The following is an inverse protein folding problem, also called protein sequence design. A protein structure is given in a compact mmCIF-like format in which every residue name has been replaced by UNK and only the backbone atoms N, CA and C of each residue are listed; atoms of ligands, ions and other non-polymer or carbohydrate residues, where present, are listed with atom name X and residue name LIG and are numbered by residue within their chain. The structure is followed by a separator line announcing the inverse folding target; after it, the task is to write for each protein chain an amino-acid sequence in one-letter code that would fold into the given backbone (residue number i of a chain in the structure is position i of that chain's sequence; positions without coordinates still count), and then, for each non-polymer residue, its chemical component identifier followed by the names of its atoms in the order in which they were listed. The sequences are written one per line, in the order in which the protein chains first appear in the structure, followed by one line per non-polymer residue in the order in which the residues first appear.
data_IF_296287970959
#
_entry.id   IF_296287970959
#
_cell.length_a   1.000
_cell.length_b   1.000
_cell.length_c   1.000
_cell.angle_alpha   90.00
_cell.angle_beta   90.00
_cell.angle_gamma   90.00
#
_symmetry.space_group_name_H-M   'P 1'
#
loop_
_entity.id
_entity.type
_entity.pdbx_description
1 polymer ?
#
# COMPACT_ATOMS: atom_id res chain seq x y z
N UNK A 1 -5.99 16.46 -21.99
CA UNK A 1 -7.45 15.64 -21.70
C UNK A 1 -7.08 14.49 -21.04
N UNK A 2 -7.21 13.22 -21.56
CA UNK A 2 -7.03 12.20 -20.38
C UNK A 2 -6.39 12.42 -18.94
N UNK A 3 -5.66 12.65 -18.94
CA UNK A 3 -4.91 12.49 -17.63
C UNK A 3 -5.56 13.51 -16.53
N UNK A 4 -6.36 14.86 -17.33
CA UNK A 4 -6.93 15.99 -15.95
C UNK A 4 -7.37 15.37 -15.09
N UNK A 5 -8.27 14.42 -14.88
CA UNK A 5 -9.26 14.12 -13.50
C UNK A 5 -8.44 13.78 -12.30
N UNK A 6 -6.69 13.65 -12.44
CA UNK A 6 -6.16 13.45 -11.07
C UNK A 6 -5.30 14.47 -11.02
N UNK A 7 -4.99 14.78 -10.44
CA UNK A 7 -3.86 15.60 -9.67
C UNK A 7 -2.43 15.05 -9.82
N UNK A 8 -2.08 14.55 -11.19
CA UNK A 8 -0.91 14.46 -11.14
C UNK A 8 0.43 14.68 -11.23
N UNK A 9 1.39 14.69 -9.54
CA UNK A 9 2.42 15.21 -9.46
C UNK A 9 3.25 13.91 -9.48
N UNK A 10 4.85 14.04 -8.99
CA UNK A 10 5.83 13.11 -9.03
C UNK A 10 5.17 12.10 -7.98
N UNK A 11 5.26 13.06 -6.57
CA UNK A 11 5.05 11.29 -5.98
C UNK A 11 3.40 10.85 -6.09
N UNK A 12 2.36 11.31 -6.65
CA UNK A 12 1.63 10.69 -6.78
C UNK A 12 1.04 9.74 -8.17
N UNK A 13 2.28 9.92 -8.92
CA UNK A 13 2.26 8.90 -10.05
C UNK A 13 3.34 7.91 -9.21
N UNK A 14 4.42 8.03 -8.83
CA UNK A 14 4.81 6.82 -7.82
C UNK A 14 4.21 5.99 -6.81
N UNK A 15 3.51 6.49 -6.42
CA UNK A 15 2.20 5.53 -5.41
C UNK A 15 1.44 4.68 -6.71
N UNK A 16 0.77 5.51 -7.41
CA UNK A 16 0.02 4.09 -7.84
C UNK A 16 0.94 3.23 -9.18
N UNK A 17 2.37 3.46 -9.25
CA UNK A 17 3.03 2.63 -10.09
C UNK A 17 3.70 1.71 -9.12
N UNK A 18 3.90 1.91 -7.63
CA UNK A 18 3.89 0.70 -6.58
C UNK A 18 2.97 0.12 -6.11
N UNK A 19 1.63 0.95 -6.16
CA UNK A 19 0.40 -0.26 -5.87
C UNK A 19 0.27 -1.29 -6.81
N UNK A 20 0.58 -0.95 -8.48
CA UNK A 20 -0.09 -1.96 -9.50
C UNK A 20 1.30 -2.77 -9.38
N UNK A 21 2.77 -2.38 -8.97
CA UNK A 21 3.78 -3.54 -8.65
C UNK A 21 3.58 -4.13 -7.40
N UNK A 22 2.75 -3.90 -6.36
CA UNK A 22 2.62 -4.89 -5.20
C UNK A 22 1.26 -6.04 -5.83
N UNK A 23 0.29 -5.42 -6.15
CA UNK A 23 -0.61 -6.21 -6.55
C UNK A 23 -0.40 -7.13 -7.89
N UNK A 24 0.85 -6.70 -8.86
CA UNK A 24 0.90 -7.99 -10.10
C UNK A 24 2.38 -8.49 -9.04
N UNK A 25 3.31 -8.66 -8.16
CA UNK A 25 3.69 -8.74 -7.84
C UNK A 25 3.07 -10.00 -6.73
N UNK A 26 2.01 -9.49 -5.71
CA UNK A 26 1.18 -10.64 -5.14
C UNK A 26 0.88 -11.93 -6.27
N UNK A 27 -0.08 -11.06 -7.58
CA UNK A 27 -0.47 -12.24 -8.38
C UNK A 27 0.53 -13.32 -8.93
N UNK A 28 1.84 -12.92 -9.45
CA UNK A 28 2.74 -13.63 -9.66
C UNK A 28 3.33 -14.61 -8.37
N UNK A 29 3.43 -14.11 -7.41
CA UNK A 29 4.17 -15.06 -6.44
C UNK A 29 2.91 -16.35 -5.81
N UNK A 30 1.49 -15.49 -6.06
CA UNK A 30 0.43 -16.64 -5.90
C UNK A 30 0.58 -17.69 -7.25
N UNK A 31 0.40 -17.14 -7.96
CA UNK A 31 1.11 -18.13 -8.85
C UNK A 31 2.04 -19.44 -8.83
N UNK A 32 3.18 -19.01 -8.38
CA UNK A 32 4.52 -19.65 -8.18
C UNK A 32 4.09 -20.31 -7.26
N UNK A 33 3.98 -19.98 -6.05
CA UNK A 33 3.37 -20.36 -4.67
C UNK A 33 1.99 -20.42 -3.91
N UNK A 34 1.09 -21.35 -4.33
CA UNK A 34 -0.09 -21.23 -4.25
C UNK A 34 -0.09 -22.26 -2.85
N UNK A 35 -1.51 -21.57 -1.76
CA UNK A 35 -2.53 -22.09 -0.87
C UNK A 35 -1.87 -20.78 0.06
N UNK A 36 -1.67 -19.46 -0.31
CA UNK A 36 -1.76 -18.35 0.46
C UNK A 36 -1.02 -17.88 1.79
N UNK A 37 -0.43 -19.18 2.37
CA UNK A 37 0.38 -19.51 3.99
C UNK A 37 -0.32 -19.08 4.75
N UNK A 38 -1.61 -19.31 5.70
CA UNK A 38 -2.16 -18.87 6.36
C UNK A 38 -1.27 -18.75 7.81
N UNK A 39 -0.97 -18.02 8.36
CA UNK A 39 0.06 -17.44 9.33
C UNK A 39 -1.04 -16.51 10.59
N UNK A 40 -0.78 -17.18 11.73
CA UNK A 40 -1.24 -16.33 12.89
C UNK A 40 -0.56 -15.64 13.39
N UNK A 41 -0.87 -13.85 12.89
CA UNK A 41 -0.16 -12.65 12.35
C UNK A 41 -0.08 -11.95 14.25
N UNK A 42 0.47 -11.36 14.39
CA UNK A 42 0.96 -10.17 15.58
C UNK A 42 -0.26 -9.60 16.21
N UNK A 43 -1.48 -9.49 15.14
CA UNK A 43 -2.89 -9.28 15.60
C UNK A 43 -3.92 -10.42 15.80
N UNK A 44 -3.21 -11.58 15.94
CA UNK A 44 -4.20 -12.96 16.37
C UNK A 44 -4.80 -13.14 15.51
N UNK A 45 -5.04 -12.40 14.25
CA UNK A 45 -5.94 -13.16 13.23
C UNK A 45 -4.90 -14.41 12.04
N UNK A 46 -5.85 -14.98 11.86
CA UNK A 46 -4.83 -15.75 10.92
C UNK A 46 -5.37 -15.00 9.38
N UNK A 47 -4.17 -14.66 8.70
CA UNK A 47 -3.83 -13.69 7.89
C UNK A 47 -3.42 -14.91 6.46
N UNK A 48 -3.68 -14.81 5.28
CA UNK A 48 -3.10 -15.17 3.84
C UNK A 48 -2.01 -13.88 3.65
N UNK A 49 -1.21 -14.22 2.83
CA UNK A 49 -0.29 -13.32 1.90
C UNK A 49 -0.68 -11.88 1.89
N UNK A 50 -1.94 -12.13 0.78
CA UNK A 50 -2.45 -11.21 0.44
C UNK A 50 -3.40 -10.26 1.18
N UNK A 51 -3.87 -10.80 2.52
CA UNK A 51 -4.36 -9.90 3.90
C UNK A 51 -3.29 -9.26 4.24
N UNK A 52 -1.83 -10.03 4.68
CA UNK A 52 -0.85 -8.83 4.78
C UNK A 52 -0.15 -7.62 4.31
N UNK A 53 -0.33 -8.10 2.78
CA UNK A 53 0.39 -6.86 1.87
C UNK A 53 -0.49 -6.04 2.02
N UNK A 54 -2.21 -5.96 2.37
CA UNK A 54 -3.83 -4.82 2.31
C UNK A 54 -3.51 -4.61 3.58
N UNK A 55 -2.89 -5.22 4.75
CA UNK A 55 -2.31 -4.38 6.12
C UNK A 55 -1.37 -2.92 6.09
N UNK A 56 -0.01 -4.17 5.44
CA UNK A 56 0.76 -3.16 5.70
C UNK A 56 0.83 -1.85 4.61
N UNK A 57 -0.43 -1.88 3.49
CA UNK A 57 -0.74 -0.99 2.40
C UNK A 57 -1.42 0.01 3.59
N UNK A 58 -2.55 -0.62 3.64
CA UNK A 58 -3.53 0.24 5.42
C UNK A 58 -2.43 1.00 6.40
N UNK A 59 -1.74 0.22 7.37
CA UNK A 59 -1.22 0.57 8.28
C UNK A 59 0.00 1.77 7.61
N UNK A 60 0.02 1.64 6.29
CA UNK A 60 1.11 3.01 6.12
C UNK A 60 0.40 4.35 5.74
N UNK A 61 -1.15 4.09 5.10
CA UNK A 61 -1.87 5.13 5.15
C UNK A 61 -2.40 6.00 6.19
N UNK A 62 -2.60 4.93 7.33
CA UNK A 62 -2.43 5.65 8.79
C UNK A 62 -1.72 6.32 9.35
N UNK A 63 -0.10 5.64 9.01
CA UNK A 63 0.74 6.28 9.49
C UNK A 63 1.11 7.50 8.88
N UNK A 64 0.68 7.75 7.45
CA UNK A 64 1.15 9.29 6.91
C UNK A 64 -0.08 10.09 7.45
N UNK A 65 -1.31 9.67 7.68
CA UNK A 65 -2.48 10.70 8.16
C UNK A 65 -1.86 10.87 9.28
N UNK A 66 -1.78 10.12 10.29
CA UNK A 66 -0.68 10.49 11.48
C UNK A 66 0.15 11.41 11.57
N UNK A 67 1.29 11.61 10.81
CA UNK A 67 2.04 12.48 10.41
C UNK A 67 1.66 13.82 9.92
N UNK A 68 0.68 13.62 9.04
CA UNK A 68 -0.09 14.77 8.46
C UNK A 68 -0.85 15.85 9.44
N UNK A 69 -1.63 15.08 10.26
CA UNK A 69 -2.05 15.64 11.70
C UNK A 69 -0.99 16.37 12.82
N UNK A 70 0.16 15.64 12.78
CA UNK A 70 0.82 16.16 13.56
C UNK A 70 1.92 17.18 13.34
N UNK A 71 2.37 16.89 12.05
CA UNK A 71 3.32 17.63 11.47
C UNK A 71 3.03 18.91 10.66
N UNK A 72 1.13 18.75 10.37
CA UNK A 72 0.76 19.94 9.47
C UNK A 72 1.53 19.63 7.68
N UNK A 73 0.79 20.84 7.17
CA UNK A 73 1.64 21.36 5.97
C UNK A 73 2.35 22.16 5.95
N UNK A 74 3.98 21.80 5.54
CA UNK A 74 4.00 20.88 4.12
C UNK A 74 4.97 19.68 4.56
N UNK A 75 3.94 18.65 4.48
CA UNK A 75 4.48 17.13 4.82
C UNK A 75 5.67 16.62 5.23
N UNK A 76 6.66 17.44 4.80
CA UNK A 76 8.27 17.07 4.55
C UNK A 76 8.87 18.43 4.05
N UNK A 77 9.41 19.41 4.88
CA UNK A 77 10.23 20.90 4.43
C UNK A 77 10.11 20.82 2.86
N UNK A 78 9.02 21.55 2.33
CA UNK A 78 9.42 22.19 0.99
C UNK A 78 8.48 23.93 1.43
#
# INVERSE_FOLDING_TARGET
MILSWMAWTWPTAAFFIFILLAIGGMGVWEHFSPGGGPRRGVLGLDTTRGDRLFISIIGSAFIHLGWLAFMGTPLWGA
#
